data_IF_382553650738
#
_entry.id   IF_382553650738
#
_cell.length_a   1.000
_cell.length_b   1.000
_cell.length_c   1.000
_cell.angle_alpha   90.00
_cell.angle_beta   90.00
_cell.angle_gamma   90.00
#
_symmetry.space_group_name_H-M   'P 1'
#
loop_
_entity.id
_entity.type
_entity.pdbx_description
1 polymer ?
#
# COMPACT_ATOMS: atom_id res chain seq x y z
N UNK A 1 -18.32 5.86 -5.13
CA UNK A 1 -17.94 4.47 -4.77
C UNK A 1 -18.88 3.58 -4.21
N UNK A 2 -19.20 2.56 -4.55
CA UNK A 2 -19.75 1.66 -4.21
C UNK A 2 -19.35 1.13 -2.80
N UNK A 3 -20.47 0.73 -2.02
CA UNK A 3 -19.92 -0.30 -0.52
C UNK A 3 -18.88 -1.51 -1.03
N UNK A 4 -19.46 -2.12 -1.39
CA UNK A 4 -18.68 -2.82 -2.06
C UNK A 4 -17.16 -2.75 -3.05
N UNK A 5 -16.78 -1.69 -2.83
CA UNK A 5 -15.68 -1.34 -3.68
C UNK A 5 -14.73 -0.94 -2.35
N UNK A 6 -15.54 -0.31 -1.58
CA UNK A 6 -14.77 0.19 -0.34
C UNK A 6 -14.58 -0.52 0.90
N UNK A 7 -15.47 -2.20 0.79
CA UNK A 7 -15.24 -3.14 1.88
C UNK A 7 -14.01 -3.94 1.20
N UNK A 8 -13.59 -3.81 -0.44
CA UNK A 8 -12.83 -4.55 -0.94
C UNK A 8 -11.70 -4.51 -0.13
N UNK A 9 -11.15 -3.07 -0.80
CA UNK A 9 -10.76 -1.97 -0.56
C UNK A 9 -10.19 -2.03 1.09
N UNK A 10 -10.76 -2.14 1.96
CA UNK A 10 -10.79 -2.13 3.78
C UNK A 10 -9.84 -3.70 3.89
N UNK A 11 -10.84 -4.88 3.09
CA UNK A 11 -10.06 -5.94 2.75
C UNK A 11 -8.85 -6.30 2.77
N UNK A 12 -8.45 -6.24 1.62
CA UNK A 12 -7.59 -6.33 0.57
C UNK A 12 -6.07 -5.31 2.18
N UNK A 13 -6.57 -4.27 2.69
CA UNK A 13 -5.33 -3.11 3.44
C UNK A 13 -5.22 -3.89 4.36
N UNK A 14 -6.41 -5.01 5.12
CA UNK A 14 -6.03 -5.59 6.54
C UNK A 14 -4.91 -6.73 5.86
N UNK A 15 -5.36 -7.68 4.78
CA UNK A 15 -4.96 -8.53 4.14
C UNK A 15 -3.22 -8.36 4.17
N UNK A 16 -2.88 -6.83 3.18
CA UNK A 16 -1.82 -6.69 3.31
C UNK A 16 -1.08 -6.24 4.48
N UNK A 17 -1.63 -5.86 5.67
CA UNK A 17 -1.19 -5.68 6.56
C UNK A 17 -0.99 -6.81 7.61
N UNK A 18 -1.52 -7.83 7.77
CA UNK A 18 -1.17 -9.07 8.10
C UNK A 18 -0.07 -9.57 7.07
N UNK A 19 0.35 -9.53 6.06
CA UNK A 19 1.49 -10.35 5.64
C UNK A 19 2.75 -9.08 5.57
N UNK A 20 1.84 -7.93 5.62
CA UNK A 20 3.56 -7.45 5.80
C UNK A 20 4.80 -7.61 7.61
N UNK A 21 3.43 -7.80 8.19
CA UNK A 21 3.50 -7.94 9.67
C UNK A 21 4.80 -8.99 9.95
N UNK A 22 4.24 -10.42 9.33
CA UNK A 22 4.53 -11.66 8.94
C UNK A 22 5.94 -12.11 8.37
N UNK A 23 6.03 -10.74 7.72
CA UNK A 23 7.66 -10.37 7.11
C UNK A 23 8.59 -9.57 7.28
N UNK A 24 7.93 -9.17 8.79
CA UNK A 24 9.14 -8.37 9.32
C UNK A 24 8.90 -6.92 9.43
N UNK A 25 8.21 -6.16 8.80
CA UNK A 25 7.30 -5.26 8.51
C UNK A 25 7.09 -4.95 10.08
N UNK A 26 7.18 -3.32 10.15
CA UNK A 26 6.22 -2.92 11.61
C UNK A 26 5.54 -1.58 11.33
N UNK A 27 4.59 -2.27 11.24
CA UNK A 27 3.29 -1.08 10.88
C UNK A 27 3.18 0.19 12.06
N UNK A 28 3.66 1.38 11.24
CA UNK A 28 3.35 2.68 12.21
C UNK A 28 2.26 3.59 12.03
N UNK A 29 1.69 3.44 10.83
CA UNK A 29 0.63 4.00 10.57
C UNK A 29 -0.37 3.39 9.36
N UNK A 30 -1.70 3.49 9.10
CA UNK A 30 -2.44 3.73 8.05
C UNK A 30 -3.34 4.48 7.96
N UNK A 31 -3.82 4.90 6.51
CA UNK A 31 -4.62 5.52 5.81
C UNK A 31 -4.28 6.96 6.19
N UNK A 32 -3.13 7.16 6.36
CA UNK A 32 -2.31 8.65 6.14
C UNK A 32 -3.17 9.52 5.16
N UNK A 33 -3.48 10.70 5.46
CA UNK A 33 -4.37 10.92 3.78
C UNK A 33 -4.21 12.64 4.68
N UNK A 34 -3.62 13.36 3.91
CA UNK A 34 -3.27 14.81 3.69
C UNK A 34 -3.38 15.18 1.92
N UNK A 35 -3.53 16.88 2.04
CA UNK A 35 -3.58 17.60 0.61
C UNK A 35 -2.95 16.50 -0.45
N UNK A 36 -2.20 16.04 -0.39
CA UNK A 36 -1.79 15.87 -2.05
C UNK A 36 -1.62 13.99 -2.09
N UNK A 37 -2.74 13.30 -1.47
CA UNK A 37 -3.04 11.88 -1.35
C UNK A 37 -3.13 11.49 -0.17
N UNK A 38 -3.40 10.14 -0.38
CA UNK A 38 -3.18 9.13 0.49
C UNK A 38 -1.88 7.95 0.44
N UNK A 39 -1.46 7.52 1.72
CA UNK A 39 -1.03 6.23 1.60
C UNK A 39 -1.78 5.23 2.24
N UNK A 40 -1.80 4.24 1.84
CA UNK A 40 -2.66 3.33 2.56
C UNK A 40 -1.74 2.46 3.88
N UNK A 41 -0.59 1.90 3.88
CA UNK A 41 0.15 1.62 5.18
C UNK A 41 1.59 2.06 4.89
N UNK A 42 2.54 2.80 6.36
CA UNK A 42 3.37 3.02 6.70
C UNK A 42 3.97 2.48 7.31
N UNK A 43 5.08 1.71 7.43
CA UNK A 43 6.05 0.63 8.03
C UNK A 43 7.11 1.16 7.77
N UNK A 44 8.43 0.05 9.02
CA UNK A 44 9.17 0.36 8.73
C UNK A 44 10.00 -1.54 8.90
N UNK A 45 10.75 -1.32 7.99
CA UNK A 45 11.22 -2.47 8.15
C UNK A 45 13.22 -2.42 7.46
N UNK A 46 13.64 -2.94 8.34
CA UNK A 46 15.59 -2.92 8.42
C UNK A 46 15.84 -1.25 8.05
N UNK A 47 15.43 -0.70 9.14
CA UNK A 47 16.03 0.73 9.13
C UNK A 47 15.59 1.57 7.93
N UNK A 48 14.20 0.93 6.95
CA UNK A 48 13.95 2.01 6.14
C UNK A 48 12.32 2.24 6.32
N UNK A 49 12.49 3.17 5.81
CA UNK A 49 10.77 3.96 5.90
C UNK A 49 10.16 3.58 4.70
N UNK A 50 8.93 2.36 4.61
CA UNK A 50 8.32 1.99 3.61
C UNK A 50 6.84 2.52 3.51
N UNK A 51 6.58 2.74 2.46
CA UNK A 51 5.29 3.87 2.10
C UNK A 51 4.60 2.89 0.96
N UNK A 52 3.45 2.05 1.44
CA UNK A 52 3.04 0.77 0.80
C UNK A 52 1.51 1.03 0.31
N UNK A 53 1.30 1.22 -1.10
CA UNK A 53 -0.13 1.25 -1.87
C UNK A 53 -0.71 -0.26 -1.97
N UNK A 54 -1.17 -0.36 -1.60
CA UNK A 54 -2.07 -1.61 -1.38
C UNK A 54 -3.68 -1.05 -2.58
N UNK A 55 -3.38 -2.08 -3.78
CA UNK A 55 -4.23 -2.53 -4.85
C UNK A 55 -5.15 -3.80 -4.95
N UNK A 56 -6.85 -3.91 -4.60
CA UNK A 56 -7.34 -5.18 -4.16
C UNK A 56 -8.20 -5.13 -5.71
N UNK A 57 -8.19 -6.33 -6.16
CA UNK A 57 -9.58 -6.28 -7.17
C UNK A 57 -9.92 -7.98 -6.74
N UNK A 58 -11.00 -7.74 -7.40
CA UNK A 58 -11.91 -8.90 -7.37
C UNK A 58 -11.81 -9.56 -8.61
N UNK A 59 -11.02 -11.05 -9.09
CA UNK A 59 -11.00 -11.46 -10.23
C UNK A 59 -9.73 -10.62 -10.87
N UNK A 60 -10.05 -11.21 -12.63
CA UNK A 60 -9.11 -10.31 -13.41
C UNK A 60 -9.65 -9.62 -14.62
N UNK A 61 -11.33 -9.45 -14.30
CA UNK A 61 -12.17 -8.92 -15.22
C UNK A 61 -11.68 -7.29 -15.85
N UNK A 62 -11.18 -6.85 -15.10
CA UNK A 62 -10.44 -4.94 -15.08
C UNK A 62 -9.04 -5.06 -15.48
N UNK A 63 -8.40 -6.40 -15.76
CA UNK A 63 -6.91 -6.47 -15.28
C UNK A 63 -6.45 -6.76 -14.58
N UNK A 64 -5.05 -6.86 -14.17
CA UNK A 64 -4.40 -6.62 -13.09
C UNK A 64 -4.37 -5.83 -11.63
N UNK A 65 -3.94 -6.06 -10.65
CA UNK A 65 -4.31 -5.06 -9.20
C UNK A 65 -2.99 -3.91 -10.17
N UNK A 66 -2.00 -4.35 -9.70
CA UNK A 66 -0.87 -3.77 -10.25
C UNK A 66 -0.94 -2.56 -11.45
N UNK A 67 -1.29 -2.85 -12.15
CA UNK A 67 -1.39 -1.91 -13.35
C UNK A 67 -2.37 -1.23 -13.20
N UNK A 68 -2.99 -0.52 -12.26
CA UNK A 68 -3.98 0.18 -11.64
C UNK A 68 -3.17 1.52 -10.80
N UNK A 69 -1.55 1.02 -10.30
CA UNK A 69 -0.70 1.55 -10.05
C UNK A 69 0.14 2.25 -10.75
N UNK A 70 -0.71 3.85 -11.02
CA UNK A 70 0.23 4.52 -12.06
C UNK A 70 1.42 5.41 -11.78
N UNK A 71 1.98 5.91 -12.45
CA UNK A 71 3.12 7.06 -12.13
C UNK A 71 2.92 8.17 -11.58
N UNK A 72 1.59 8.88 -11.73
CA UNK A 72 0.87 9.76 -11.34
C UNK A 72 0.81 9.55 -9.81
N UNK A 73 -0.09 8.25 -9.70
CA UNK A 73 -0.25 7.92 -8.13
C UNK A 73 0.88 7.71 -7.13
N UNK A 74 1.90 7.00 -7.91
CA UNK A 74 3.06 7.07 -7.08
C UNK A 74 4.09 8.76 -7.03
N UNK A 75 3.65 9.16 -7.96
CA UNK A 75 3.74 10.87 -7.44
C UNK A 75 3.48 11.39 -6.33
N UNK A 76 1.98 10.73 -6.15
CA UNK A 76 1.40 11.62 -5.38
C UNK A 76 1.75 10.89 -3.47
N UNK A 77 2.33 9.55 -3.92
CA UNK A 77 2.44 8.74 -2.56
C UNK A 77 4.06 9.33 -2.16
N UNK A 78 4.83 9.74 -3.28
CA UNK A 78 6.31 10.25 -2.81
C UNK A 78 5.58 11.55 -2.42
N UNK A 79 5.27 12.35 -3.15
CA UNK A 79 5.40 13.79 -2.31
C UNK A 79 4.48 13.81 -0.83
N UNK A 80 3.46 12.58 -0.77
CA UNK A 80 3.01 12.92 0.72
C UNK A 80 3.81 12.32 1.69
N UNK A 81 4.60 11.24 1.19
CA UNK A 81 5.75 10.30 1.90
C UNK A 81 6.47 11.46 2.58
N UNK A 82 6.48 12.01 1.64
CA UNK A 82 8.26 13.46 1.99
C UNK A 82 7.35 14.64 2.62
N UNK A 83 6.47 14.24 2.84
CA UNK A 83 5.39 15.16 3.70
C UNK A 83 5.89 14.44 5.50
N UNK A 84 5.04 13.11 5.15
CA UNK A 84 5.33 12.51 6.42
C UNK A 84 6.48 12.79 7.02
N UNK A 85 7.58 11.94 5.86
CA UNK A 85 8.51 12.04 6.93
C UNK A 85 9.43 13.68 7.34
N UNK A 86 9.09 14.44 7.35
CA UNK A 86 9.06 15.96 8.00
C UNK A 86 8.58 16.33 9.12
N UNK A 87 7.26 15.61 8.99
CA UNK A 87 6.50 15.24 10.69
C UNK A 87 7.05 14.82 11.96
N UNK A 88 8.00 13.74 10.64
CA UNK A 88 8.72 12.76 12.04
C UNK A 88 9.90 12.69 11.61
N UNK A 89 11.30 13.72 12.01
CA UNK A 89 12.25 13.43 11.73
C UNK A 89 12.95 11.86 12.51
N UNK A 90 12.66 11.18 13.53
CA UNK A 90 13.14 10.76 14.00
C UNK A 90 12.60 9.44 13.16
N UNK A 91 12.42 9.11 12.29
CA UNK A 91 12.28 7.86 11.46
C UNK A 91 13.56 8.17 10.72
N UNK A 92 13.42 7.04 9.61
CA UNK A 92 14.71 6.52 9.39
C UNK A 92 14.50 7.39 8.27
N UNK A 93 15.88 7.84 7.69
CA UNK A 93 15.97 8.29 6.60
C UNK A 93 16.17 7.68 5.12
N UNK A 94 15.88 6.52 5.21
CA UNK A 94 15.84 5.47 4.19
C UNK A 94 14.53 5.40 3.89
N UNK A 95 14.25 5.41 2.58
CA UNK A 95 12.84 5.47 2.08
C UNK A 95 12.62 4.77 0.58
N UNK A 96 11.49 3.88 0.66
CA UNK A 96 11.00 3.67 -0.54
C UNK A 96 9.57 3.43 -0.46
N UNK A 97 9.09 3.08 -1.67
CA UNK A 97 7.63 2.84 -2.23
C UNK A 97 7.73 1.28 -2.53
N UNK A 98 6.65 0.78 -1.99
CA UNK A 98 5.95 -0.61 -2.39
C UNK A 98 5.00 -0.91 -2.77
N UNK A 99 4.42 -1.80 -3.53
CA UNK A 99 3.25 -1.96 -3.67
C UNK A 99 2.85 -3.15 -3.40
N UNK A 100 1.47 -3.29 -2.64
CA UNK A 100 1.40 -5.21 -2.20
C UNK A 100 -0.17 -4.85 -3.59
N UNK A 101 -0.35 -6.44 -4.89
CA UNK A 101 -1.32 -6.22 -5.26
C UNK A 101 -1.90 -7.45 -5.26
N UNK A 102 -2.77 -6.98 -4.87
CA UNK A 102 -4.42 -8.57 -4.14
C UNK A 102 -5.38 -9.28 -5.30
N UNK A 103 -5.90 -10.47 -5.50
CA UNK A 103 -6.33 -10.87 -6.66
C UNK A 103 -7.43 -12.00 -5.48
N UNK A 104 -8.69 -11.46 -5.16
CA UNK A 104 -9.41 -11.86 -4.46
C UNK A 104 -11.06 -12.39 -5.26
N UNK A 105 -11.15 -14.00 -4.76
CA UNK A 105 -12.68 -14.94 -5.57
C UNK A 105 -13.72 -14.23 -5.22
N UNK A 106 -14.67 -14.08 -5.99
CA UNK A 106 -15.86 -13.39 -5.25
C UNK A 106 -16.24 -14.01 -4.19
N UNK A 107 -16.06 -15.38 -3.31
CA UNK A 107 -15.70 -15.52 -2.06
C UNK A 107 -14.86 -15.06 -0.92
N UNK A 108 -13.86 -13.71 -1.46
CA UNK A 108 -13.19 -13.16 -1.01
C UNK A 108 -12.18 -13.79 -0.30
N UNK A 109 -11.94 -15.13 -0.70
CA UNK A 109 -10.38 -15.87 -0.34
C UNK A 109 -9.33 -15.41 -1.41
N UNK A 110 -7.93 -14.81 -0.74
CA UNK A 110 -7.12 -15.19 -1.60
C UNK A 110 -6.56 -15.24 -2.80
N UNK A 111 -6.29 -15.02 -3.84
CA UNK A 111 -5.96 -15.85 -5.01
C UNK A 111 -4.75 -16.03 -5.06
N UNK A 112 -4.33 -14.56 -5.23
CA UNK A 112 -2.71 -14.44 -4.87
C UNK A 112 -2.61 -12.62 -4.62
N UNK A 113 -1.44 -12.71 -4.10
CA UNK A 113 -0.66 -11.44 -2.96
C UNK A 113 0.77 -11.25 -4.12
N UNK A 114 0.99 -10.14 -4.48
CA UNK A 114 2.02 -9.78 -4.86
C UNK A 114 2.88 -8.66 -4.14
N UNK A 115 3.70 -8.65 -3.69
CA UNK A 115 4.73 -7.59 -3.11
C UNK A 115 5.45 -7.28 -3.53
N UNK A 116 5.75 -5.95 -4.44
CA UNK A 116 6.37 -5.63 -5.38
C UNK A 116 7.46 -4.09 -4.70
N UNK A 117 9.05 -4.53 -3.80
CA UNK A 117 9.30 -4.11 -3.64
C UNK A 117 10.16 -2.46 -4.26
N UNK A 118 9.81 -1.35 -4.02
CA UNK A 118 10.75 -0.37 -4.14
C UNK A 118 10.80 0.20 -5.75
N UNK A 119 9.00 0.66 -5.87
CA UNK A 119 8.84 0.88 -7.38
C UNK A 119 9.14 1.71 -7.85
N UNK A 120 9.78 2.48 -7.41
CA UNK A 120 10.23 3.99 -7.86
C UNK A 120 12.03 3.87 -7.97
N UNK A 121 12.34 2.86 -8.19
CA UNK A 121 13.70 2.37 -8.04
C UNK A 121 14.67 2.35 -7.04
#
# INVERSE_FOLDING_TARGET
>A
MSLRLKLVGKLGEDIAAKFLIRHGYRIIERNFKKRYGEIDIIAIQDRVLVFVEVKTRVGLTYGRPEEAVTKRKLHEVTKTGQYYAILHPELPESQRIDVVAIILADNEKVLSLDHIQNVTG
#
